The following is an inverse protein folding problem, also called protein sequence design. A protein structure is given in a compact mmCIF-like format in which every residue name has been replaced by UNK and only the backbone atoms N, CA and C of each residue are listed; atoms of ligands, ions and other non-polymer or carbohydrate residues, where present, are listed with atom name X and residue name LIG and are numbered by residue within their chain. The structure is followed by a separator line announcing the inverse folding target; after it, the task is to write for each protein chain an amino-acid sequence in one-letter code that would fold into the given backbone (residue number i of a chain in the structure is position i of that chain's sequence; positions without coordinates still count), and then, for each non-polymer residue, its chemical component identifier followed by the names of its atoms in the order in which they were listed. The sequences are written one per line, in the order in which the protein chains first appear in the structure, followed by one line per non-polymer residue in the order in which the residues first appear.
data_IF_326395876426
#
_entry.id   IF_326395876426
#
_cell.length_a   1.000
_cell.length_b   1.000
_cell.length_c   1.000
_cell.angle_alpha   90.00
_cell.angle_beta   90.00
_cell.angle_gamma   90.00
#
_symmetry.space_group_name_H-M   'P 1'
#
loop_
_entity.id
_entity.type
_entity.pdbx_description
1 polymer ?
#
# COMPACT_ATOMS: atom_id res chain seq x y z
N UNK A 1 -7.84 5.06 1.11
CA UNK A 1 -7.12 6.57 0.79
C UNK A 1 -6.27 7.09 1.71
N UNK A 2 -6.61 6.25 2.94
CA UNK A 2 -5.17 7.06 4.59
C UNK A 2 -3.99 6.90 4.10
N UNK A 3 -3.94 6.28 3.34
CA UNK A 3 -1.95 5.76 3.43
C UNK A 3 -1.23 6.74 2.59
N UNK A 4 -1.14 8.08 2.87
CA UNK A 4 -0.79 8.87 2.12
C UNK A 4 -0.47 10.60 2.97
N UNK A 5 0.52 11.02 2.57
CA UNK A 5 0.35 12.83 3.13
C UNK A 5 -1.07 13.37 1.55
N UNK A 6 -1.85 13.72 2.50
CA UNK A 6 -2.91 14.24 1.86
C UNK A 6 -2.50 15.65 1.64
N UNK A 7 -2.47 16.17 0.15
CA UNK A 7 -2.28 17.16 0.06
C UNK A 7 -3.48 18.33 -0.61
N UNK A 8 -4.42 19.30 -0.23
CA UNK A 8 -5.18 20.16 -0.83
C UNK A 8 -5.04 21.47 -0.88
N UNK A 9 -5.03 21.84 -1.92
CA UNK A 9 -5.19 23.17 -2.18
C UNK A 9 -7.03 23.81 -2.63
N UNK A 10 -6.88 24.65 -2.28
CA UNK A 10 -8.78 25.66 -2.67
C UNK A 10 -8.50 26.51 -3.51
N UNK A 11 -9.33 26.35 -4.24
CA UNK A 11 -9.49 27.98 -5.16
C UNK A 11 -11.05 28.69 -3.95
N UNK A 12 -11.18 29.02 -2.89
CA UNK A 12 -12.30 29.47 -2.29
C UNK A 12 -12.44 28.56 -1.54
N UNK A 13 -12.78 29.08 0.28
CA UNK A 13 -12.94 28.40 1.53
C UNK A 13 -13.60 27.49 1.67
N UNK A 14 -13.14 26.74 1.96
CA UNK A 14 -13.59 25.19 2.54
C UNK A 14 -13.59 24.74 4.09
N UNK A 15 -13.93 24.22 5.07
CA UNK A 15 -14.11 23.98 6.63
C UNK A 15 -13.14 22.37 7.02
N UNK A 16 -12.11 22.61 7.46
CA UNK A 16 -11.88 21.23 7.84
C UNK A 16 -11.83 20.65 9.27
N UNK A 17 -12.26 19.31 9.27
CA UNK A 17 -12.53 18.54 10.96
C UNK A 17 -11.27 17.32 10.93
N UNK A 18 -10.41 17.74 11.35
CA UNK A 18 -9.18 16.78 11.60
C UNK A 18 -9.41 16.36 13.17
N UNK A 19 -9.51 14.71 13.28
CA UNK A 19 -9.23 13.75 14.24
C UNK A 19 -8.19 12.86 14.36
N UNK A 20 -7.34 13.19 15.37
CA UNK A 20 -6.41 12.76 16.20
C UNK A 20 -6.36 11.37 16.29
N UNK A 21 -6.70 9.94 15.48
CA UNK A 21 -6.91 8.76 15.91
C UNK A 21 -5.80 7.72 15.33
N UNK A 22 -5.56 7.10 16.59
CA UNK A 22 -4.79 5.60 16.12
C UNK A 22 -5.87 4.85 14.79
N UNK A 23 -4.85 4.45 13.79
CA UNK A 23 -5.36 3.99 12.78
C UNK A 23 -6.02 2.72 12.63
N UNK A 24 -6.45 2.25 13.52
CA UNK A 24 -7.08 1.01 13.98
C UNK A 24 -8.61 0.68 14.04
N UNK A 25 -9.49 1.80 13.52
CA UNK A 25 -10.91 1.63 14.00
C UNK A 25 -11.57 1.06 12.43
N UNK A 26 -12.23 0.53 12.82
CA UNK A 26 -13.30 -0.50 12.11
C UNK A 26 -13.67 0.10 10.93
N UNK A 27 -14.03 0.79 10.70
CA UNK A 27 -14.70 1.69 9.36
C UNK A 27 -13.60 1.86 8.22
N UNK A 28 -13.32 0.87 7.67
CA UNK A 28 -12.51 1.07 6.12
C UNK A 28 -13.37 0.97 4.92
N UNK A 29 -14.77 1.22 5.16
CA UNK A 29 -15.36 0.82 4.27
C UNK A 29 -17.13 1.87 4.50
N UNK A 30 -17.22 2.90 4.44
CA UNK A 30 -18.63 2.99 5.12
C UNK A 30 -18.95 5.18 4.39
N UNK A 31 -19.70 5.50 4.44
CA UNK A 31 -19.98 7.17 4.06
C UNK A 31 -20.56 7.46 5.71
N UNK A 32 -19.57 8.07 6.75
CA UNK A 32 -20.11 8.69 8.53
C UNK A 32 -19.86 10.09 8.06
N UNK A 33 -20.35 10.82 9.19
CA UNK A 33 -19.62 12.01 9.56
C UNK A 33 -19.79 11.73 11.18
N UNK A 34 -18.75 12.11 11.90
CA UNK A 34 -19.03 12.32 13.61
C UNK A 34 -19.56 13.13 13.60
N UNK A 35 -20.14 12.71 15.26
CA UNK A 35 -20.89 13.50 16.10
C UNK A 35 -19.76 13.91 17.01
N UNK A 36 -19.49 15.20 16.76
CA UNK A 36 -18.33 15.89 17.55
C UNK A 36 -18.87 16.09 19.29
N UNK A 37 -20.13 15.89 19.35
CA UNK A 37 -19.91 16.11 20.80
C UNK A 37 -19.95 14.73 21.78
N UNK A 38 -19.88 13.92 20.66
CA UNK A 38 -19.23 12.56 21.67
C UNK A 38 -17.94 12.37 21.17
N UNK A 39 -17.05 12.77 20.80
CA UNK A 39 -15.52 12.88 20.32
C UNK A 39 -14.74 12.74 21.35
N UNK A 40 -15.07 14.07 22.38
CA UNK A 40 -14.35 14.47 23.47
C UNK A 40 -15.12 13.74 25.00
N UNK A 41 -16.32 13.39 25.01
CA UNK A 41 -16.79 12.29 25.96
C UNK A 41 -15.92 11.11 26.07
N UNK A 42 -14.95 10.69 24.97
CA UNK A 42 -14.23 9.49 24.33
C UNK A 42 -12.56 9.94 24.86
N UNK A 43 -12.27 11.32 25.36
CA UNK A 43 -10.68 11.55 25.42
C UNK A 43 -10.62 11.77 23.35
N UNK A 44 -11.15 11.99 22.60
CA UNK A 44 -10.37 12.23 21.02
C UNK A 44 -10.10 13.52 21.08
N UNK A 45 -9.24 14.00 20.49
CA UNK A 45 -9.25 15.45 20.12
C UNK A 45 -9.33 15.75 18.82
N UNK A 46 -9.89 17.55 18.48
CA UNK A 46 -10.66 17.47 17.02
C UNK A 46 -9.63 18.84 17.22
N UNK A 47 -8.88 18.71 15.75
CA UNK A 47 -8.46 19.75 15.12
C UNK A 47 -9.89 20.44 13.94
N UNK A 48 -10.10 21.39 14.60
CA UNK A 48 -11.24 22.44 13.71
C UNK A 48 -10.83 23.43 12.91
N UNK A 49 -10.70 23.96 11.64
CA UNK A 49 -10.88 25.15 11.07
C UNK A 49 -10.89 25.35 10.23
N UNK A 50 -10.78 26.64 9.13
CA UNK A 50 -11.24 27.01 7.90
C UNK A 50 -9.80 27.38 7.12
N UNK A 51 -10.15 26.38 6.11
CA UNK A 51 -9.25 26.70 4.67
C UNK A 51 -9.43 27.31 3.92
N UNK A 52 -8.65 28.73 3.80
CA UNK A 52 -8.90 29.72 3.05
C UNK A 52 -8.50 29.81 1.34
N UNK A 53 -8.66 30.50 0.34
CA UNK A 53 -8.16 30.35 -1.07
C UNK A 53 -6.48 30.87 -0.76
N UNK A 54 -5.74 29.84 -1.70
CA UNK A 54 -4.69 29.71 -1.89
C UNK A 54 -4.22 28.72 -0.81
N UNK A 55 -4.59 28.66 0.53
CA UNK A 55 -4.00 27.91 1.58
C UNK A 55 -3.81 26.80 1.17
N UNK A 56 -2.73 25.82 1.31
CA UNK A 56 -2.78 24.22 1.55
C UNK A 56 -2.73 23.63 2.77
N UNK A 57 -3.50 22.98 2.55
CA UNK A 57 -3.85 21.58 4.05
C UNK A 57 -2.71 20.34 3.86
N UNK A 58 -1.85 20.48 4.87
CA UNK A 58 -1.10 19.04 4.82
C UNK A 58 -1.43 18.22 5.63
N UNK A 59 -2.23 16.93 5.26
CA UNK A 59 -2.52 15.77 6.70
C UNK A 59 -1.78 14.67 6.20
N UNK A 60 -0.84 14.64 7.93
CA UNK A 60 -0.32 13.79 8.27
C UNK A 60 -0.64 12.17 8.21
N UNK A 61 0.14 11.32 7.47
CA UNK A 61 0.09 9.80 7.07
C UNK A 61 -1.35 9.26 8.67
N UNK A 62 -1.96 8.87 8.07
CA UNK A 62 -3.32 8.23 8.94
C UNK A 62 -4.05 8.96 9.91
N UNK A 63 -3.70 10.51 9.91
CA UNK A 63 -4.71 11.45 10.13
C UNK A 63 -6.24 10.62 9.74
N UNK A 64 -7.20 10.52 10.86
CA UNK A 64 -8.59 10.82 9.98
C UNK A 64 -9.23 12.37 9.95
N UNK A 65 -9.66 12.47 9.05
CA UNK A 65 -10.43 13.97 8.37
C UNK A 65 -11.87 13.84 7.77
N UNK A 66 -12.43 14.82 8.19
CA UNK A 66 -13.82 14.88 7.15
C UNK A 66 -13.26 16.68 6.27
N UNK A 67 -13.98 16.91 5.69
CA UNK A 67 -14.06 18.24 4.75
C UNK A 67 -15.70 19.04 4.52
N UNK A 68 -16.33 19.73 4.98
CA UNK A 68 -17.07 20.49 4.60
C UNK A 68 -16.92 21.72 3.62
N UNK A 69 -17.59 21.56 2.55
CA UNK A 69 -17.54 23.10 1.89
C UNK A 69 -18.62 24.22 2.82
N UNK A 70 -17.94 25.34 2.74
CA UNK A 70 -18.66 26.57 3.68
C UNK A 70 -19.28 27.29 2.30
N UNK A 71 -19.04 27.18 1.28
CA UNK A 71 -19.80 27.73 0.42
C UNK A 71 -19.46 27.07 -1.27
N UNK A 72 -19.38 28.03 -2.29
CA UNK A 72 -19.23 27.43 -3.17
C UNK A 72 -17.61 26.87 -3.62
N UNK A 73 -17.02 25.91 -3.79
CA UNK A 73 -15.59 25.73 -4.08
C UNK A 73 -15.37 25.04 -4.64
N UNK A 74 -13.98 25.18 -5.06
CA UNK A 74 -13.02 24.12 -6.04
C UNK A 74 -11.69 23.69 -4.70
N UNK A 75 -11.76 22.72 -4.84
CA UNK A 75 -10.31 21.78 -4.25
C UNK A 75 -9.23 21.36 -5.42
N UNK A 76 -8.06 21.24 -5.48
CA UNK A 76 -7.27 19.92 -6.31
C UNK A 76 -6.43 19.13 -5.12
N UNK A 77 -6.37 17.89 -4.68
CA UNK A 77 -5.93 16.97 -3.82
C UNK A 77 -5.22 16.23 -4.70
N UNK A 78 -4.12 15.60 -3.80
CA UNK A 78 -3.25 14.36 -4.14
C UNK A 78 -2.48 14.04 -3.27
N UNK A 79 -1.79 12.86 -3.34
CA UNK A 79 -1.39 12.16 -1.87
C UNK A 79 0.12 12.18 -2.49
N UNK A 80 0.66 12.24 -1.14
CA UNK A 80 2.80 12.28 -1.50
C UNK A 80 3.09 11.18 -0.45
N UNK A 81 4.17 10.63 -0.47
CA UNK A 81 4.51 9.48 0.29
C UNK A 81 5.87 9.84 0.59
N UNK A 82 6.40 10.82 1.41
CA UNK A 82 7.64 11.13 2.15
C UNK A 82 8.74 9.81 2.61
N UNK A 83 9.78 9.88 1.92
CA UNK A 83 10.78 8.58 2.74
C UNK A 83 11.39 8.74 4.00
N UNK A 84 10.49 8.33 4.82
CA UNK A 84 10.47 8.63 6.07
C UNK A 84 9.66 7.00 6.77
N UNK A 85 10.64 6.83 7.82
CA UNK A 85 10.25 5.83 8.52
C UNK A 85 8.78 5.78 9.00
N UNK A 86 8.08 6.69 9.15
CA UNK A 86 6.60 7.08 9.86
C UNK A 86 5.67 6.74 9.47
N UNK A 87 6.04 7.19 7.57
CA UNK A 87 5.38 6.91 6.40
C UNK A 87 5.05 5.66 5.84
N UNK A 88 6.36 5.17 6.09
CA UNK A 88 6.11 3.53 5.76
C UNK A 88 5.74 2.76 6.76
N UNK A 89 5.94 3.15 7.65
CA UNK A 89 5.76 2.04 8.90
C UNK A 89 3.81 2.06 9.09
N UNK A 90 3.40 3.24 8.52
CA UNK A 90 2.30 3.91 8.73
C UNK A 90 1.15 3.00 7.31
N UNK A 91 1.97 3.39 6.36
CA UNK A 91 1.67 2.31 5.10
C UNK A 91 1.63 0.54 5.11
N UNK A 92 2.46 0.36 5.52
CA UNK A 92 3.00 -1.10 5.89
C UNK A 92 2.05 -1.82 7.11
N UNK A 93 1.49 -0.76 7.96
CA UNK A 93 0.87 -1.75 8.81
C UNK A 93 -1.27 -1.31 8.10
N UNK A 94 -1.43 -0.47 7.81
CA UNK A 94 -2.41 -0.25 7.16
C UNK A 94 -2.46 -1.09 5.95
N UNK A 95 -1.11 -1.56 4.91
CA UNK A 95 -1.56 -2.39 4.45
C UNK A 95 -1.76 -4.23 5.05
N UNK A 96 -1.30 -4.36 6.10
CA UNK A 96 -1.61 -5.33 6.87
C UNK A 96 -3.27 -5.40 7.19
N UNK A 97 -3.50 -4.64 7.72
CA UNK A 97 -4.93 -4.35 8.12
C UNK A 97 -6.12 -4.70 7.07
N UNK A 98 -5.64 -4.24 6.19
CA UNK A 98 -6.53 -4.25 4.86
C UNK A 98 -6.92 -5.71 4.32
N UNK A 99 -5.49 -6.56 4.14
CA UNK A 99 -5.21 -7.78 3.74
C UNK A 99 -6.18 -8.66 4.90
N UNK A 100 -5.88 -8.40 6.28
CA UNK A 100 -6.68 -9.11 7.45
C UNK A 100 -8.63 -8.33 6.97
N UNK A 101 -8.75 -7.49 6.49
CA UNK A 101 -9.62 -7.37 6.41
C UNK A 101 -10.50 -7.56 4.94
N UNK A 102 -10.16 -8.15 3.99
CA UNK A 102 -9.92 -8.67 2.60
C UNK A 102 -10.54 -7.03 1.66
N UNK A 103 -9.42 -6.05 2.09
CA UNK A 103 -10.10 -4.62 1.41
C UNK A 103 -9.07 -4.55 0.79
N UNK A 104 -9.01 -4.43 -0.93
CA UNK A 104 -7.90 -3.68 -1.75
C UNK A 104 -6.85 -2.67 -0.93
N UNK A 105 -5.26 -2.79 -1.20
CA UNK A 105 -4.69 -2.10 -0.96
C UNK A 105 -4.50 -1.27 -2.20
N UNK A 106 -4.94 0.26 -2.22
CA UNK A 106 -4.88 0.96 -3.54
C UNK A 106 -3.09 1.02 -4.22
N UNK A 107 -2.28 1.29 -2.93
CA UNK A 107 -1.11 0.69 -3.14
C UNK A 107 -0.29 -0.18 -2.76
N UNK A 108 0.38 -0.99 -4.01
CA UNK A 108 0.75 -2.27 -3.89
C UNK A 108 2.25 -2.25 -2.90
N UNK A 109 2.71 -2.12 -1.86
CA UNK A 109 3.08 -2.43 -0.94
C UNK A 109 4.78 -2.72 -0.98
N UNK A 110 4.41 -4.64 -1.54
CA UNK A 110 5.30 -4.89 -1.81
C UNK A 110 6.29 -4.54 -2.70
N UNK A 111 5.07 -4.31 -4.29
CA UNK A 111 5.87 -3.69 -5.24
C UNK A 111 6.84 -2.70 -5.57
N UNK A 112 5.84 -1.90 -4.60
CA UNK A 112 6.68 -0.24 -4.12
C UNK A 112 8.12 -0.82 -3.75
N UNK A 113 7.76 -1.30 -2.30
CA UNK A 113 9.03 -1.47 -1.75
C UNK A 113 10.62 -1.99 -2.92
N UNK A 114 10.17 -3.00 -3.48
CA UNK A 114 11.20 -3.32 -4.78
C UNK A 114 11.43 -2.76 -5.34
N UNK A 115 10.34 -1.54 -6.05
CA UNK A 115 10.98 -0.44 -6.69
C UNK A 115 11.59 0.52 -6.12
N UNK A 116 11.52 1.05 -4.74
CA UNK A 116 12.15 1.81 -3.95
C UNK A 116 13.85 1.19 -4.20
N UNK A 117 13.57 -0.17 -3.52
CA UNK A 117 15.45 -0.51 -3.31
C UNK A 117 15.81 -0.31 -4.61
N UNK A 118 15.72 -0.34 -5.95
CA UNK A 118 16.54 -0.03 -7.00
C UNK A 118 16.44 1.22 -7.73
N UNK A 119 16.17 2.17 -6.58
CA UNK A 119 15.94 3.70 -7.29
C UNK A 119 16.18 4.54 -5.95
N UNK A 120 15.93 4.56 -4.75
CA UNK A 120 16.35 5.36 -3.44
C UNK A 120 17.31 4.86 -2.83
N UNK A 121 18.08 5.96 -2.42
CA UNK A 121 19.51 5.60 -1.19
C UNK A 121 18.67 6.54 -0.35
N UNK A 122 18.88 5.51 0.74
CA UNK A 122 18.01 5.83 1.93
C UNK A 122 19.66 6.23 3.20
N UNK A 123 19.36 7.48 3.57
CA UNK A 123 20.18 7.72 4.96
C UNK A 123 19.45 7.48 6.24
N UNK A 124 18.07 7.40 6.58
CA UNK A 124 18.12 7.32 7.57
C UNK A 124 17.81 5.62 8.16
N UNK A 125 18.39 5.42 9.62
CA UNK A 125 18.88 3.66 9.60
C UNK A 125 17.18 3.02 9.99
N UNK A 126 16.35 3.67 10.42
CA UNK A 126 14.77 3.33 11.12
C UNK A 126 14.31 2.75 9.71
N UNK A 127 14.40 3.23 8.50
CA UNK A 127 13.27 3.33 7.07
C UNK A 127 14.33 2.38 6.29
N UNK A 128 15.36 2.71 6.67
CA UNK A 128 16.17 1.29 6.14
C UNK A 128 16.31 -0.25 6.52
N UNK A 129 15.86 0.11 7.95
CA UNK A 129 15.82 -1.30 8.49
C UNK A 129 14.22 -2.13 8.27
N UNK A 130 13.08 -1.10 8.23
CA UNK A 130 11.75 -1.33 7.49
C UNK A 130 11.70 -1.96 6.65
N UNK A 131 12.54 -1.00 5.31
CA UNK A 131 12.79 -1.39 4.03
C UNK A 131 12.79 -2.80 3.61
N UNK A 132 14.51 -2.76 4.15
CA UNK A 132 15.22 -4.51 3.99
C UNK A 132 14.13 -5.33 4.65
N UNK A 133 13.73 -5.10 6.00
CA UNK A 133 13.03 -6.14 6.11
C UNK A 133 11.87 -6.80 5.56
N UNK A 134 10.97 -6.05 4.95
CA UNK A 134 9.70 -6.36 4.05
C UNK A 134 10.80 -6.94 3.03
N UNK A 135 11.60 -6.09 1.89
CA UNK A 135 12.52 -7.09 0.97
C UNK A 135 12.81 -8.65 1.36
N UNK A 136 13.54 -8.72 2.43
CA UNK A 136 13.74 -9.93 2.81
C UNK A 136 12.80 -11.00 3.40
N UNK A 137 11.66 -10.46 3.94
CA UNK A 137 10.31 -11.59 4.04
C UNK A 137 9.66 -11.63 2.58
N UNK A 138 9.67 -10.77 1.69
CA UNK A 138 8.93 -10.92 0.26
C UNK A 138 9.82 -11.76 -0.36
N UNK A 139 10.85 -11.62 -0.23
CA UNK A 139 11.82 -12.77 -0.97
C UNK A 139 12.03 -14.04 -0.41
N UNK A 140 11.89 -14.12 0.30
CA UNK A 140 11.76 -15.61 1.77
C UNK A 140 10.39 -16.25 0.95
N UNK A 141 8.99 -15.86 0.91
CA UNK A 141 7.72 -16.13 0.82
C UNK A 141 8.11 -16.45 -0.43
N UNK A 142 8.66 -15.85 -1.52
CA UNK A 142 8.46 -16.43 -2.74
C UNK A 142 9.36 -17.40 -3.10
N UNK A 143 10.27 -17.58 -2.25
CA UNK A 143 11.33 -18.96 -2.92
C UNK A 143 10.96 -19.70 -2.25
N UNK A 144 10.22 -19.56 -0.94
CA UNK A 144 9.29 -20.92 -0.34
C UNK A 144 8.27 -21.18 -1.44
N UNK A 145 7.55 -20.57 -1.88
CA UNK A 145 6.11 -20.62 -2.76
C UNK A 145 6.96 -21.25 -4.13
N UNK A 146 7.75 -20.86 -4.32
CA UNK A 146 8.54 -21.12 -5.91
C UNK A 146 8.91 -22.87 -5.28
N UNK A 147 9.82 -22.99 -4.36
CA UNK A 147 9.93 -24.30 -3.89
C UNK A 147 9.35 -25.54 -3.81
N UNK A 148 7.95 -24.79 -3.28
CA UNK A 148 6.50 -25.55 -3.03
C UNK A 148 6.18 -26.17 -3.98
N UNK A 149 5.86 -25.52 -4.79
CA UNK A 149 5.35 -25.45 -6.57
C UNK A 149 6.28 -26.75 -7.27
N UNK A 150 7.42 -26.55 -7.23
CA UNK A 150 8.67 -27.55 -8.18
C UNK A 150 8.57 -28.84 -6.96
N UNK A 151 8.31 -28.92 -6.43
CA UNK A 151 8.19 -30.07 -5.14
C UNK A 151 6.22 -30.95 -5.74
N UNK A 152 5.92 -29.99 -6.00
CA UNK A 152 4.49 -30.72 -6.18
C UNK A 152 4.47 -30.74 -8.08
N UNK A 153 5.63 -30.82 -8.34
CA UNK A 153 5.65 -30.89 -9.88
C UNK A 153 4.69 -29.90 -10.64
N UNK A 154 4.45 -28.36 -10.32
CA UNK A 154 3.87 -27.37 -10.88
C UNK A 154 4.89 -26.67 -11.43
N UNK A 155 4.33 -26.83 -12.82
CA UNK A 155 5.33 -25.85 -13.86
C UNK A 155 4.85 -24.07 -13.70
N UNK A 156 6.22 -23.60 -13.33
CA UNK A 156 6.02 -22.16 -13.35
C UNK A 156 6.60 -21.36 -14.40
N UNK A 157 5.75 -20.73 -15.39
CA UNK A 157 6.31 -20.07 -16.64
C UNK A 157 7.02 -18.88 -16.74
N UNK A 158 7.71 -18.73 -17.25
CA UNK A 158 8.68 -17.25 -17.18
C UNK A 158 7.29 -15.92 -18.02
N UNK A 159 7.31 -15.31 -17.15
CA UNK A 159 6.26 -14.23 -17.77
C UNK A 159 7.10 -12.86 -18.05
N UNK A 160 8.03 -11.98 -16.93
CA UNK A 160 8.76 -11.60 -17.05
C UNK A 160 7.69 -10.16 -16.51
N UNK A 161 7.94 -8.78 -16.68
CA UNK A 161 6.83 -7.64 -16.57
C UNK A 161 7.55 -6.16 -17.20
N UNK A 162 6.27 -5.88 -17.88
CA UNK A 162 6.49 -5.09 -19.22
C UNK A 162 6.90 -3.45 -18.26
N UNK A 163 7.08 -2.41 -18.80
CA UNK A 163 7.53 -1.04 -18.38
C UNK A 163 6.13 -0.62 -18.02
N UNK A 164 5.69 -0.09 -16.91
CA UNK A 164 4.62 0.48 -16.65
C UNK A 164 3.45 -0.17 -16.06
N UNK A 165 3.36 -1.76 -16.37
CA UNK A 165 2.53 -2.65 -16.03
C UNK A 165 1.97 -2.36 -14.35
N UNK A 166 0.79 -2.02 -14.10
CA UNK A 166 0.00 -2.41 -13.32
C UNK A 166 0.31 -3.65 -12.06
N UNK A 167 0.27 -3.83 -10.73
CA UNK A 167 0.61 -4.24 -9.74
C UNK A 167 -0.58 -5.67 -9.47
N UNK A 168 -0.49 -6.54 -10.26
CA UNK A 168 -1.44 -7.69 -9.83
C UNK A 168 -2.46 -7.76 -8.28
N UNK A 169 -3.15 -8.38 -8.47
CA UNK A 169 -4.35 -8.30 -7.30
C UNK A 169 -5.10 -9.51 -7.19
N UNK A 170 -5.20 -10.56 -6.13
CA UNK A 170 -6.08 -11.27 -6.31
C UNK A 170 -7.64 -11.00 -6.33
N UNK A 171 -8.03 -11.55 -7.24
CA UNK A 171 -9.84 -11.17 -7.60
C UNK A 171 -9.89 -12.15 -6.90
N UNK A 172 -9.91 -12.76 -5.89
CA UNK A 172 -10.95 -13.37 -5.07
C UNK A 172 -11.30 -12.55 -3.50
N UNK A 173 -9.82 -12.80 -2.75
CA UNK A 173 -9.16 -11.58 -1.40
C UNK A 173 -8.53 -10.36 -1.61
N UNK A 174 -8.49 -9.63 -3.07
CA UNK A 174 -7.67 -8.43 -2.78
C UNK A 174 -6.61 -8.42 -2.46
N UNK A 175 -5.67 -9.04 -2.43
CA UNK A 175 -4.56 -8.84 -1.77
C UNK A 175 -3.63 -8.66 -3.51
N UNK A 176 -2.35 -7.99 -3.15
CA UNK A 176 -1.41 -7.97 -3.99
C UNK A 176 -0.57 -9.38 -4.05
N UNK A 177 -0.54 -9.78 -5.06
CA UNK A 177 0.23 -10.79 -5.69
C UNK A 177 1.36 -10.56 -6.13
N UNK A 178 2.98 -10.87 -5.50
CA UNK A 178 3.98 -10.02 -5.65
C UNK A 178 4.74 -11.66 -6.51
N UNK A 179 5.30 -11.70 -7.60
CA UNK A 179 6.49 -12.13 -8.06
C UNK A 179 5.33 -13.24 -8.71
N UNK A 180 4.65 -14.45 -8.10
CA UNK A 180 4.02 -15.66 -8.72
C UNK A 180 2.71 -15.71 -8.88
N UNK A 181 2.05 -15.31 -9.90
CA UNK A 181 0.70 -15.37 -9.99
C UNK A 181 -0.31 -16.64 -10.36
N UNK A 182 -1.20 -17.05 -9.83
CA UNK A 182 -1.91 -17.69 -10.39
C UNK A 182 -2.78 -17.31 -11.41
N UNK A 183 -2.57 -17.73 -12.79
CA UNK A 183 -3.95 -17.01 -13.91
C UNK A 183 -4.42 -18.27 -14.01
N UNK A 184 -6.04 -17.33 -14.38
CA UNK A 184 -7.13 -18.71 -14.94
C UNK A 184 -7.90 -17.57 -16.37
N UNK A 185 -7.76 -18.56 -17.27
CA UNK A 185 -8.89 -17.56 -18.56
C UNK A 185 -10.24 -17.66 -18.19
N UNK A 186 -10.59 -16.61 -18.53
CA UNK A 186 -12.31 -16.81 -18.55
C UNK A 186 -12.62 -15.87 -18.86
N UNK A 187 -13.35 -16.45 -20.06
CA UNK A 187 -14.75 -15.57 -21.25
C UNK A 187 -14.17 -14.43 -21.95
N UNK A 188 -12.03 -15.07 -21.92
CA UNK A 188 -11.52 -13.91 -22.91
C UNK A 188 -10.42 -13.23 -22.29
N UNK A 189 -10.67 -12.92 -20.67
CA UNK A 189 -10.11 -12.80 -19.96
C UNK A 189 -8.93 -13.14 -18.95
N UNK A 190 -7.96 -12.56 -18.27
CA UNK A 190 -7.27 -13.14 -17.63
C UNK A 190 -7.34 -12.56 -16.33
N UNK A 191 -7.71 -13.80 -15.40
CA UNK A 191 -8.10 -13.08 -13.40
C UNK A 191 -6.69 -13.93 -12.85
N UNK A 192 -6.07 -13.07 -11.94
CA UNK A 192 -5.14 -13.32 -11.25
C UNK A 192 -5.70 -13.33 -9.54
N UNK A 193 -4.72 -14.49 -9.23
CA UNK A 193 -5.08 -15.37 -7.91
C UNK A 193 -3.90 -15.38 -7.38
N UNK A 194 -4.16 -15.06 -5.49
CA UNK A 194 -3.02 -15.54 -4.86
C UNK A 194 -3.03 -16.93 -4.71
N UNK A 195 -1.68 -17.63 -4.84
CA UNK A 195 -1.70 -19.11 -4.29
C UNK A 195 -2.87 -19.83 -2.74
N UNK A 196 -3.29 -18.69 -2.21
CA UNK A 196 -4.03 -19.64 -0.94
C UNK A 196 -5.67 -19.67 -1.59
N UNK A 197 -6.12 -18.26 -2.45
CA UNK A 197 -7.07 -18.61 -3.05
C UNK A 197 -7.11 -19.67 -4.15
N UNK A 198 -6.17 -20.14 -4.74
CA UNK A 198 -5.96 -20.69 -5.87
C UNK A 198 -6.36 -22.36 -5.50
N UNK A 199 -5.44 -22.26 -4.38
CA UNK A 199 -5.22 -23.41 -3.47
C UNK A 199 -6.52 -23.97 -3.17
N UNK A 200 -7.97 -23.03 -2.81
CA UNK A 200 -9.09 -23.96 -2.33
C UNK A 200 -9.84 -23.88 -3.30
N UNK A 201 -9.55 -23.48 -5.07
CA UNK A 201 -10.38 -23.31 -5.88
C UNK A 201 -10.35 -25.42 -6.67
N UNK A 202 -11.40 -26.01 -6.61
CA UNK A 202 -10.99 -27.23 -8.15
C UNK A 202 -11.09 -25.98 -9.54
N UNK A 203 -10.05 -25.53 -10.01
CA UNK A 203 -9.72 -25.13 -10.88
C UNK A 203 -8.18 -25.81 -11.66
N UNK A 204 -7.60 -25.45 -12.38
CA UNK A 204 -6.30 -25.71 -13.29
C UNK A 204 -6.14 -24.28 -13.48
N UNK A 205 -4.99 -23.48 -12.82
CA UNK A 205 -4.23 -22.22 -13.12
C UNK A 205 -2.69 -22.27 -13.83
N UNK A 206 -2.99 -21.74 -14.65
CA UNK A 206 -1.33 -20.97 -15.21
C UNK A 206 -0.76 -20.37 -14.00
N UNK A 207 0.27 -20.72 -13.64
CA UNK A 207 1.18 -20.30 -12.60
C UNK A 207 2.73 -19.49 -13.32
N UNK A 208 2.79 -18.57 -13.23
CA UNK A 208 3.50 -17.33 -14.12
C UNK A 208 4.41 -16.84 -12.64
N UNK A 209 5.71 -16.46 -13.48
CA UNK A 209 7.06 -15.99 -12.48
C UNK A 209 7.00 -14.42 -13.11
N UNK A 210 7.04 -13.28 -12.44
CA UNK A 210 7.26 -12.04 -13.20
C UNK A 210 8.80 -11.74 -13.04
N UNK A 211 9.36 -11.89 -11.99
CA UNK A 211 10.42 -11.74 -11.58
C UNK A 211 11.68 -13.08 -11.12
N UNK A 212 13.07 -12.73 -11.94
CA UNK A 212 13.84 -13.50 -11.36
C UNK A 212 14.17 -13.86 -10.21
N UNK A 213 14.15 -15.17 -9.40
CA UNK A 213 15.22 -14.79 -7.68
C UNK A 213 15.77 -14.57 -7.82
N UNK A 214 17.26 -14.71 -8.34
CA UNK A 214 18.64 -13.94 -8.69
C UNK A 214 18.66 -12.55 -8.65
N UNK A 215 17.60 -12.09 -9.68
CA UNK A 215 17.72 -10.97 -9.73
C UNK A 215 17.05 -10.22 -8.58
N UNK A 216 16.43 -10.79 -7.56
CA UNK A 216 15.70 -10.04 -6.46
C UNK A 216 16.72 -10.30 -5.15
N UNK A 217 17.37 -11.08 -5.16
CA UNK A 217 18.59 -11.28 -4.62
C UNK A 217 19.71 -10.40 -4.72
N UNK A 218 19.77 -10.33 -5.75
CA UNK A 218 20.78 -9.04 -6.10
C UNK A 218 20.35 -7.44 -5.55
N UNK A 219 19.65 -7.20 -6.17
CA UNK A 219 18.84 -6.27 -5.39
C UNK A 219 18.78 -5.93 -4.01
N UNK A 220 18.95 -6.95 -3.54
CA UNK A 220 18.57 -7.18 -1.31
C UNK A 220 20.24 -7.17 -1.27
N UNK A 221 20.58 -7.57 -2.02
CA UNK A 221 22.47 -7.43 -1.36
C UNK A 221 23.28 -6.20 -1.89
N UNK A 222 22.73 -5.23 -3.07
CA UNK A 222 23.01 -4.57 -3.22
C UNK A 222 22.47 -3.38 -2.21
N UNK A 223 21.16 -3.21 -1.64
CA UNK A 223 20.36 -2.08 -0.82
C UNK A 223 21.19 -2.32 0.35
N UNK A 224 22.01 -1.07 0.48
CA UNK A 224 22.73 -0.68 1.55
C UNK A 224 22.07 0.58 2.51
N UNK A 225 22.27 0.53 3.42
CA UNK A 225 22.48 2.44 3.93
C UNK A 225 23.21 3.20 3.85
N UNK A 226 23.28 4.05 2.74
CA UNK A 226 23.77 5.25 2.62
C UNK A 226 24.41 6.16 4.25
N UNK A 227 25.17 6.11 4.15
CA UNK A 227 26.51 6.87 5.82
C UNK A 227 26.28 8.89 5.15
N UNK A 228 26.13 9.80 5.56
CA UNK A 228 26.55 10.42 4.97
C UNK A 228 28.17 11.05 5.13
N UNK A 229 28.39 11.23 4.20
CA UNK A 229 29.89 11.92 3.77
C UNK A 229 30.47 12.97 4.98
N UNK A 230 31.31 12.51 6.00
CA UNK A 230 31.43 13.78 6.86
C UNK A 230 32.19 14.98 6.57
#
# INVERSE_FOLDING_TARGET
SFLSLSLSLSLLSCHFILISLSPLSSSLAGSWWPVLEELPQHNIPVYRFTQYRGEVVFINPGTIHWVQANGVCNNIAWNTGPPTAHQFRMAWERYQWNKLQKVRSIVPMVHLTWNMARRIRLNDSHFYWQVRSLLESSLAQTNLLVSHLKKAGIPILWHGRLAGESAPYCNDCAEEVFNVLFVLSHRGEYLVYCHRCASSMRKTFTVLQQYDIEELKDILAMFSLHLPET
#
